data_IF_982582257043
#
_entry.id   IF_982582257043
#
_cell.length_a   1.000
_cell.length_b   1.000
_cell.length_c   1.000
_cell.angle_alpha   90.00
_cell.angle_beta   90.00
_cell.angle_gamma   90.00
#
_symmetry.space_group_name_H-M   'P 1'
#
loop_
_entity.id
_entity.type
_entity.pdbx_description
1 polymer ?
#
# COMPACT_ATOMS: atom_id res chain seq x y z
N UNK A 1 5.96 -1.10 17.92
CA UNK A 1 5.62 -2.16 16.68
C UNK A 1 4.20 -2.71 17.41
N UNK A 2 3.71 -3.24 17.93
CA UNK A 2 3.21 -3.60 19.29
C UNK A 2 1.67 -2.92 18.79
N UNK A 3 1.41 -1.76 18.84
CA UNK A 3 0.31 -1.36 18.78
C UNK A 3 0.00 -1.10 17.89
N UNK A 4 0.35 -1.06 16.38
CA UNK A 4 -0.62 -1.82 15.02
C UNK A 4 -1.29 -3.10 14.84
N UNK A 5 -1.03 -3.80 16.09
CA UNK A 5 -1.95 -5.17 15.58
C UNK A 5 -2.99 -5.64 17.02
N UNK A 6 -2.99 -4.42 17.74
CA UNK A 6 -4.36 -4.63 18.47
C UNK A 6 -5.47 -4.14 17.96
N UNK A 7 -5.69 -3.57 16.75
CA UNK A 7 -6.91 -3.58 15.96
C UNK A 7 -6.45 -3.91 14.40
N UNK A 8 -7.78 -4.70 13.66
CA UNK A 8 -7.51 -4.47 12.63
C UNK A 8 -7.73 -3.53 12.28
N UNK A 9 -7.12 -2.54 11.12
CA UNK A 9 -7.15 -1.17 10.70
C UNK A 9 -8.20 -1.27 9.84
N UNK A 10 -9.26 -0.54 8.81
CA UNK A 10 -9.73 -0.41 8.11
C UNK A 10 -9.21 -1.19 6.41
N UNK A 11 -7.86 -1.12 6.72
CA UNK A 11 -7.00 -1.98 5.27
C UNK A 11 -6.96 -3.39 5.52
N UNK A 12 -6.71 -3.62 6.72
CA UNK A 12 -6.75 -5.07 7.07
C UNK A 12 -8.18 -5.76 6.94
N UNK A 13 -9.57 -4.71 7.36
CA UNK A 13 -10.41 -5.32 7.66
C UNK A 13 -11.50 -5.68 6.02
N UNK A 14 -11.19 -4.77 5.24
CA UNK A 14 -12.22 -4.73 4.00
C UNK A 14 -11.04 -4.60 2.83
N UNK A 15 -9.49 -4.78 2.43
CA UNK A 15 -8.69 -4.69 1.52
C UNK A 15 -7.51 -5.80 1.53
N UNK A 16 -6.94 -6.01 2.24
CA UNK A 16 -6.49 -7.00 2.44
C UNK A 16 -5.70 -7.04 4.34
N UNK A 17 -6.78 -8.57 4.32
CA UNK A 17 -7.05 -9.49 5.37
C UNK A 17 -5.52 -9.93 5.90
N UNK A 18 -4.84 -9.75 7.19
CA UNK A 18 -3.50 -10.15 6.93
C UNK A 18 -2.42 -9.44 6.35
N UNK A 19 -2.02 -8.37 5.92
CA UNK A 19 -1.46 -7.80 5.33
C UNK A 19 -0.84 -6.73 6.41
N UNK A 20 0.55 -6.97 6.26
CA UNK A 20 1.92 -6.57 7.22
C UNK A 20 2.86 -5.51 6.50
N UNK A 21 2.99 -4.18 6.43
CA UNK A 21 4.14 -3.57 6.05
C UNK A 21 5.39 -3.90 6.81
N UNK A 22 6.84 -4.36 6.22
CA UNK A 22 7.79 -4.49 6.46
C UNK A 22 8.48 -3.00 6.74
N UNK A 23 9.21 -2.85 7.68
CA UNK A 23 10.30 -1.69 7.72
C UNK A 23 11.36 -2.12 7.36
N UNK A 24 11.97 -1.29 6.02
CA UNK A 24 13.64 -1.26 5.22
C UNK A 24 13.90 -1.69 6.60
N UNK A 25 14.45 -1.16 7.83
CA UNK A 25 15.50 -2.11 8.46
C UNK A 25 15.25 -3.42 9.17
N UNK A 26 13.77 -3.50 9.35
CA UNK A 26 14.07 -4.79 9.42
C UNK A 26 13.82 -6.00 8.34
N UNK A 27 13.66 -5.53 6.95
CA UNK A 27 13.88 -6.13 5.94
C UNK A 27 15.39 -6.05 5.50
N UNK A 28 15.81 -5.26 5.98
CA UNK A 28 17.53 -5.17 5.50
C UNK A 28 18.25 -6.40 6.84
N UNK A 29 17.98 -6.56 7.98
CA UNK A 29 17.79 -7.38 8.98
C UNK A 29 17.96 -8.69 8.78
N UNK A 30 16.44 -9.13 8.32
CA UNK A 30 16.06 -10.15 7.45
C UNK A 30 17.55 -11.09 6.24
N UNK A 31 17.62 -10.13 5.27
CA UNK A 31 18.43 -9.91 4.22
C UNK A 31 20.05 -10.49 4.82
N UNK A 32 20.62 -10.03 5.60
CA UNK A 32 21.81 -9.86 6.44
C UNK A 32 21.72 -11.44 6.84
N UNK A 33 21.06 -11.71 7.95
CA UNK A 33 20.57 -13.04 8.13
C UNK A 33 21.18 -14.20 7.38
N UNK A 34 20.49 -14.19 5.92
CA UNK A 34 20.71 -14.41 4.63
C UNK A 34 21.72 -14.33 4.25
N UNK A 35 22.85 -13.39 4.25
CA UNK A 35 24.26 -13.92 3.60
C UNK A 35 24.21 -12.74 2.76
N UNK A 36 22.97 -11.43 2.86
CA UNK A 36 22.66 -10.79 1.73
C UNK A 36 23.01 -9.05 1.82
N UNK A 37 24.05 -8.80 1.43
CA UNK A 37 24.07 -7.34 1.84
C UNK A 37 23.72 -5.96 0.80
N UNK A 38 22.65 -5.20 1.15
CA UNK A 38 21.81 -4.20 0.96
C UNK A 38 23.48 -3.62 -0.92
N UNK A 39 22.93 -3.62 -1.46
CA UNK A 39 23.81 -2.58 -2.25
C UNK A 39 23.39 -1.48 -2.94
N UNK A 40 21.83 -1.48 -3.13
CA UNK A 40 21.10 -0.49 -3.75
C UNK A 40 19.59 -0.50 -2.88
N UNK A 41 19.35 1.21 -2.76
CA UNK A 41 17.86 1.40 -2.33
C UNK A 41 17.37 2.42 -3.21
N UNK A 42 15.75 2.28 -4.08
CA UNK A 42 15.28 3.35 -4.68
C UNK A 42 13.97 3.33 -4.26
N UNK A 43 13.81 4.05 -3.92
CA UNK A 43 11.89 4.94 -3.33
C UNK A 43 11.22 5.98 -3.96
N UNK A 44 10.04 5.19 -4.35
CA UNK A 44 8.98 5.30 -5.08
C UNK A 44 7.88 5.74 -4.25
N UNK A 45 7.77 6.06 -3.25
CA UNK A 45 6.79 6.56 -2.37
C UNK A 45 5.50 7.79 -3.19
N UNK A 46 6.57 8.74 -4.14
CA UNK A 46 5.74 9.71 -4.29
C UNK A 46 5.02 9.39 -6.05
N UNK A 47 5.90 8.69 -6.62
CA UNK A 47 5.16 7.83 -7.92
C UNK A 47 3.70 7.08 -7.75
N UNK A 48 3.99 6.65 -6.46
CA UNK A 48 3.12 5.55 -5.94
C UNK A 48 1.56 6.17 -5.66
N UNK A 49 2.08 7.13 -4.84
CA UNK A 49 1.29 8.31 -4.66
C UNK A 49 0.48 8.96 -6.02
N UNK A 50 0.92 9.22 -7.00
CA UNK A 50 0.29 9.54 -8.55
C UNK A 50 -0.35 8.37 -8.72
N UNK A 51 0.59 7.34 -8.59
CA UNK A 51 -0.59 6.03 -9.18
C UNK A 51 -1.99 5.55 -8.78
N UNK A 52 -1.97 5.80 -7.32
CA UNK A 52 -3.45 5.57 -6.50
C UNK A 52 -4.17 7.04 -7.38
N UNK A 53 -3.93 8.01 -7.57
CA UNK A 53 -4.84 9.17 -7.51
C UNK A 53 -5.12 8.99 -9.03
N UNK A 54 -4.26 8.41 -10.33
CA UNK A 54 -4.72 7.51 -11.67
C UNK A 54 -5.93 6.70 -11.04
N UNK A 55 -5.94 5.75 -10.46
CA UNK A 55 -6.16 4.71 -10.04
C UNK A 55 -8.04 5.24 -9.48
N UNK A 56 -8.44 6.24 -8.45
CA UNK A 56 -9.34 6.95 -7.84
C UNK A 56 -10.11 7.28 -9.15
N UNK A 57 -9.13 8.49 -9.86
CA UNK A 57 -9.93 9.03 -10.94
C UNK A 57 -10.75 7.95 -11.75
N UNK A 58 -9.68 6.77 -12.20
CA UNK A 58 -9.98 5.74 -13.44
C UNK A 58 -11.06 5.21 -12.36
N UNK A 59 -11.06 4.91 -11.31
CA UNK A 59 -12.48 3.81 -10.80
C UNK A 59 -13.38 5.09 -11.14
N UNK A 60 -13.65 5.84 -10.61
CA UNK A 60 -14.92 6.51 -10.67
C UNK A 60 -14.66 7.22 -11.54
N UNK A 61 -14.61 7.55 -13.11
CA UNK A 61 -14.41 7.45 -14.29
C UNK A 61 -15.46 5.96 -14.81
N UNK A 62 -15.01 4.70 -14.41
CA UNK A 62 -16.17 3.59 -14.44
C UNK A 62 -16.95 3.15 -13.57
N UNK A 63 -17.25 4.31 -12.53
CA UNK A 63 -18.63 3.13 -11.63
C UNK A 63 -19.52 2.83 -12.28
N UNK A 64 -20.09 3.51 -13.24
CA UNK A 64 -21.24 2.88 -14.17
C UNK A 64 -21.26 1.53 -14.77
N UNK A 65 -19.91 1.13 -15.04
CA UNK A 65 -19.71 -0.23 -15.58
C UNK A 65 -19.35 -0.96 -14.10
N UNK A 66 -18.75 -0.85 -13.43
CA UNK A 66 -18.53 -1.53 -12.13
C UNK A 66 -20.10 -1.87 -11.45
N UNK A 67 -20.73 -0.72 -10.98
CA UNK A 67 -21.75 -1.26 -11.17
C UNK A 67 -22.91 -1.87 -11.64
N UNK A 68 -22.57 -1.52 -12.50
CA UNK A 68 -23.48 -3.01 -13.58
C UNK A 68 -23.10 -4.50 -13.13
N UNK A 69 -21.86 -4.48 -12.65
CA UNK A 69 -21.17 -5.75 -12.25
C UNK A 69 -21.37 -6.47 -11.04
N UNK A 70 -22.56 -5.82 -10.11
CA UNK A 70 -23.11 -5.83 -9.06
C UNK A 70 -22.57 -5.14 -7.86
N UNK A 71 -21.34 -4.08 -8.10
CA UNK A 71 -20.74 -3.57 -6.98
C UNK A 71 -21.31 -2.47 -6.59
N UNK A 72 -22.28 -2.16 -4.98
CA UNK A 72 -22.56 -1.48 -4.64
C UNK A 72 -21.90 -0.02 -4.33
N UNK A 73 -23.19 0.96 -3.61
CA UNK A 73 -22.33 2.05 -3.41
C UNK A 73 -21.65 2.05 -2.18
N UNK A 74 -21.78 1.24 -1.11
CA UNK A 74 -20.80 0.82 -0.15
C UNK A 74 -19.91 0.19 -0.30
N UNK A 75 -19.84 -0.66 -1.80
CA UNK A 75 -18.06 -1.18 -1.97
C UNK A 75 -17.77 0.62 -2.46
N UNK A 76 -17.88 0.98 -3.72
CA UNK A 76 -17.78 2.17 -4.05
C UNK A 76 -16.99 3.21 -2.71
N UNK A 77 -17.64 2.96 -1.32
CA UNK A 77 -17.35 4.22 -0.27
C UNK A 77 -16.18 3.77 0.22
N UNK A 78 -15.93 2.54 0.25
CA UNK A 78 -14.99 1.23 0.36
C UNK A 78 -13.48 1.37 -0.25
N UNK A 79 -13.91 1.49 -1.62
CA UNK A 79 -12.45 1.64 -2.61
C UNK A 79 -11.83 3.23 -2.20
N UNK A 80 -13.00 4.30 -2.70
CA UNK A 80 -12.47 5.79 -2.86
C UNK A 80 -11.84 5.77 -1.38
N UNK A 81 -12.12 5.44 -0.03
CA UNK A 81 -11.92 5.66 1.31
C UNK A 81 -10.24 4.99 0.85
N UNK A 82 -10.51 3.28 0.25
CA UNK A 82 -8.85 2.70 0.80
C UNK A 82 -8.27 3.95 -0.53
N UNK A 83 -8.02 4.00 -1.76
CA UNK A 83 -7.40 4.67 -2.81
C UNK A 83 -6.77 6.23 -2.20
N UNK A 84 -8.01 6.74 -1.61
CA UNK A 84 -7.19 8.16 -1.07
C UNK A 84 -6.66 8.02 0.35
N UNK A 85 -6.79 7.35 1.37
CA UNK A 85 -6.45 7.14 2.48
C UNK A 85 -4.68 6.66 2.30
N UNK A 86 -4.71 5.91 1.38
CA UNK A 86 -3.58 5.29 1.25
C UNK A 86 -2.51 6.07 -0.13
N UNK A 87 -3.25 7.05 -0.70
CA UNK A 87 -2.39 8.33 -1.30
C UNK A 87 -2.15 9.26 -0.35
N UNK A 88 -2.81 9.30 0.67
CA UNK A 88 -2.15 10.41 1.72
C UNK A 88 -1.06 10.02 2.58
N UNK A 89 -1.02 8.59 2.87
CA UNK A 89 0.00 8.01 3.05
C UNK A 89 1.03 7.92 2.71
N UNK A 90 0.75 7.75 1.40
CA UNK A 90 2.32 7.86 0.41
C UNK A 90 2.98 9.31 0.32
N UNK A 91 2.12 10.43 0.09
CA UNK A 91 1.96 11.84 0.44
C UNK A 91 2.64 12.32 0.95
N UNK A 92 2.30 11.98 2.49
CA UNK A 92 2.71 12.21 4.07
C UNK A 92 3.90 11.44 4.44
N UNK A 93 4.79 10.58 3.48
CA UNK A 93 5.82 9.56 3.67
C UNK A 93 5.54 9.11 5.05
N UNK A 94 4.64 8.66 5.21
CA UNK A 94 4.35 7.58 6.53
C UNK A 94 4.40 5.82 6.05
N UNK A 95 4.25 5.72 4.87
CA UNK A 95 4.47 4.80 3.71
C UNK A 95 5.35 5.00 2.43
N UNK A 96 5.77 3.89 2.30
CA UNK A 96 6.74 4.34 1.09
C UNK A 96 6.84 2.81 -0.04
N UNK A 97 7.12 2.82 -1.15
CA UNK A 97 7.32 1.73 -1.71
C UNK A 97 8.36 1.70 -2.56
N UNK A 98 9.43 0.68 -2.10
CA UNK A 98 10.88 1.21 -2.02
C UNK A 98 11.90 -0.57 -3.38
N UNK A 99 12.37 -0.37 -3.98
CA UNK A 99 13.18 -1.33 -4.84
C UNK A 99 14.36 -1.49 -3.64
N UNK A 100 14.67 -2.72 -3.32
CA UNK A 100 15.96 -3.23 -2.91
C UNK A 100 16.97 -3.91 -3.65
N UNK A 101 17.96 -3.60 -3.98
CA UNK A 101 19.18 -4.66 -4.68
C UNK A 101 19.97 -5.34 -3.69
N UNK A 102 20.03 -6.57 -3.61
CA UNK A 102 20.89 -7.53 -2.49
C UNK A 102 22.10 -7.68 -3.37
N UNK A 103 23.09 -7.86 -3.06
CA UNK A 103 24.46 -8.77 -3.81
C UNK A 103 25.15 -9.76 -1.98
N UNK A 104 25.80 -10.82 -3.04
CA UNK A 104 26.75 -11.99 -2.27
C UNK A 104 27.89 -11.44 -1.75
#
# INVERSE_FOLDING_TARGET
MDEYLSNADFIQTYIFPGGELISPNRFEDIAKKSSLTLSEIDDFGYDYAKTLEIWYQKFNQKWNSINKLGFDEKFKKIWDTYLAYCRGGFLSKRISVSQFVFKN
#
